data_IF_105726596562
#
_entry.id   IF_105726596562
#
_cell.length_a   1.000
_cell.length_b   1.000
_cell.length_c   1.000
_cell.angle_alpha   90.00
_cell.angle_beta   90.00
_cell.angle_gamma   90.00
#
_symmetry.space_group_name_H-M   'P 1'
#
loop_
_entity.id
_entity.type
_entity.pdbx_description
1 polymer ?
#
# COMPACT_ATOMS: atom_id res chain seq x y z
N UNK A 1 49.31 57.47 -26.64
CA UNK A 1 49.22 55.72 -26.53
C UNK A 1 48.05 55.95 -25.63
N UNK A 2 46.50 55.62 -26.43
CA UNK A 2 45.34 55.51 -25.16
C UNK A 2 44.30 54.83 -26.64
N UNK A 3 44.90 52.72 -26.05
CA UNK A 3 43.73 52.16 -26.95
C UNK A 3 42.51 52.09 -26.70
N UNK A 4 41.47 52.08 -27.33
CA UNK A 4 40.30 51.10 -27.88
C UNK A 4 40.21 49.78 -26.63
N UNK A 5 39.27 50.10 -25.80
CA UNK A 5 37.88 48.85 -25.64
C UNK A 5 36.62 48.76 -25.82
N UNK A 6 35.84 48.41 -26.72
CA UNK A 6 34.49 48.25 -27.01
C UNK A 6 34.34 46.66 -27.11
N UNK A 7 33.37 46.41 -26.03
CA UNK A 7 32.71 44.71 -25.81
C UNK A 7 31.61 44.76 -24.96
N UNK A 8 29.83 44.46 -25.65
CA UNK A 8 28.85 44.08 -24.63
C UNK A 8 29.01 42.28 -24.87
N UNK A 9 28.55 41.74 -23.80
CA UNK A 9 28.28 40.73 -24.74
C UNK A 9 27.08 40.04 -23.02
N UNK A 10 26.08 39.87 -23.27
CA UNK A 10 24.38 40.00 -22.92
C UNK A 10 25.00 38.18 -22.32
N UNK A 11 24.94 37.30 -20.93
CA UNK A 11 24.91 36.43 -21.22
C UNK A 11 23.56 35.23 -20.37
N UNK A 12 22.95 34.90 -21.78
CA UNK A 12 21.61 34.18 -21.67
C UNK A 12 21.94 33.33 -21.07
N UNK A 13 20.84 33.04 -19.51
CA UNK A 13 21.24 32.00 -18.12
C UNK A 13 20.06 30.66 -19.60
N UNK A 14 20.90 30.13 -19.79
CA UNK A 14 20.26 28.54 -20.66
C UNK A 14 19.67 28.11 -19.15
N UNK A 15 18.35 28.06 -19.43
CA UNK A 15 17.19 27.47 -18.18
C UNK A 15 17.44 25.75 -19.25
N UNK A 16 18.04 25.05 -18.64
CA UNK A 16 18.36 23.18 -18.98
C UNK A 16 16.42 23.02 -18.46
N UNK A 17 15.66 23.41 -19.44
CA UNK A 17 14.38 23.10 -19.71
C UNK A 17 14.52 21.10 -19.82
N UNK A 18 14.63 20.38 -18.17
CA UNK A 18 14.79 19.47 -18.65
C UNK A 18 13.05 18.77 -18.28
N UNK A 19 12.82 19.10 -19.02
CA UNK A 19 11.26 18.43 -19.85
C UNK A 19 11.67 16.78 -20.43
N UNK A 20 12.45 15.71 -19.55
CA UNK A 20 12.18 14.63 -19.47
C UNK A 20 10.62 14.27 -19.85
N UNK A 21 10.38 13.77 -20.86
CA UNK A 21 9.79 13.28 -21.69
C UNK A 21 8.56 12.94 -20.43
N UNK A 22 7.85 12.71 -19.88
CA UNK A 22 6.67 12.32 -19.29
C UNK A 22 6.79 11.20 -20.02
N UNK A 23 7.55 10.02 -19.82
CA UNK A 23 6.85 9.12 -21.14
C UNK A 23 5.05 8.65 -20.95
N UNK A 24 4.49 8.05 -21.80
CA UNK A 24 3.33 7.50 -21.42
C UNK A 24 3.25 6.97 -20.44
N UNK A 25 2.63 7.05 -18.93
CA UNK A 25 2.68 6.45 -18.17
C UNK A 25 2.45 4.22 -18.26
N UNK A 26 2.95 3.50 -17.06
CA UNK A 26 2.76 2.70 -16.97
C UNK A 26 1.27 1.81 -17.50
N UNK A 27 1.65 1.23 -18.35
CA UNK A 27 0.65 0.50 -18.81
C UNK A 27 0.70 -1.04 -17.70
N UNK A 28 -0.29 -1.47 -17.19
CA UNK A 28 -0.88 -2.39 -16.22
C UNK A 28 -0.97 -3.36 -16.95
N UNK A 29 -0.93 -4.45 -16.83
CA UNK A 29 -1.72 -5.85 -16.98
C UNK A 29 -2.31 -6.72 -16.16
N UNK A 30 -3.23 -6.86 -16.50
CA UNK A 30 -4.24 -7.73 -15.95
C UNK A 30 -3.73 -9.34 -15.56
N UNK A 31 -3.50 -10.06 -14.55
CA UNK A 31 -3.02 -11.44 -14.55
C UNK A 31 -3.98 -12.24 -13.73
N UNK A 32 -4.12 -11.88 -12.41
CA UNK A 32 -4.61 -13.00 -11.39
C UNK A 32 -6.23 -11.74 -11.05
N UNK A 33 -6.56 -10.87 -10.96
CA UNK A 33 -7.35 -10.43 -10.99
C UNK A 33 -8.82 -10.06 -12.67
N UNK A 34 -9.91 -10.22 -11.74
CA UNK A 34 -11.22 -9.92 -12.94
C UNK A 34 -11.66 -8.45 -13.08
N UNK A 35 -11.58 -8.11 -13.88
CA UNK A 35 -12.21 -6.67 -14.64
C UNK A 35 -13.63 -6.48 -13.96
N UNK A 36 -13.98 -5.33 -13.21
CA UNK A 36 -15.45 -5.23 -12.28
C UNK A 36 -15.56 -6.03 -11.25
N UNK A 37 -14.50 -7.27 -10.99
CA UNK A 37 -14.35 -7.62 -9.63
C UNK A 37 -13.02 -7.35 -8.63
N UNK A 38 -13.87 -6.91 -7.55
CA UNK A 38 -12.23 -6.23 -6.06
C UNK A 38 -12.09 -7.60 -6.14
N UNK A 39 -10.79 -7.73 -5.48
CA UNK A 39 -10.41 -9.19 -5.33
C UNK A 39 -10.55 -9.81 -3.88
N UNK A 40 -11.35 -8.86 -3.03
CA UNK A 40 -12.23 -9.14 -1.76
C UNK A 40 -13.47 -9.90 -2.22
N UNK A 41 -14.26 -9.52 -2.93
CA UNK A 41 -15.52 -10.13 -3.40
C UNK A 41 -15.43 -11.76 -3.64
N UNK A 42 -14.14 -11.91 -4.76
CA UNK A 42 -13.94 -13.01 -4.82
C UNK A 42 -13.58 -14.16 -3.81
N UNK A 43 -13.51 -13.59 -2.49
CA UNK A 43 -13.00 -14.79 -1.17
C UNK A 43 -14.03 -15.01 -0.41
N UNK A 44 -14.22 -15.69 0.89
CA UNK A 44 -15.11 -16.14 1.95
C UNK A 44 -14.69 -15.49 3.42
N UNK A 45 -15.11 -14.57 3.38
CA UNK A 45 -15.15 -14.18 5.30
C UNK A 45 -15.66 -14.76 6.39
N UNK A 46 -14.45 -14.63 7.20
CA UNK A 46 -14.78 -14.82 8.14
C UNK A 46 -14.18 -14.32 9.41
N UNK A 47 -15.01 -14.28 10.81
CA UNK A 47 -14.53 -13.58 12.08
C UNK A 47 -14.24 -14.45 13.06
N UNK A 48 -12.76 -14.26 13.62
CA UNK A 48 -12.79 -15.01 14.97
C UNK A 48 -12.16 -14.34 15.49
N UNK A 49 -12.14 -14.32 17.08
CA UNK A 49 -11.30 -14.00 18.10
C UNK A 49 -10.17 -14.43 18.58
N UNK A 50 -9.14 -13.28 18.16
CA UNK A 50 -7.60 -13.62 18.83
C UNK A 50 -7.21 -13.41 19.94
N UNK A 51 -7.57 -14.23 20.85
CA UNK A 51 -6.93 -14.48 22.46
C UNK A 51 -5.77 -15.36 22.14
N UNK A 52 -4.84 -14.47 22.61
CA UNK A 52 -3.55 -14.96 22.47
C UNK A 52 -3.04 -14.98 24.66
N UNK A 53 -2.36 -16.17 24.97
CA UNK A 53 -2.33 -16.67 26.38
C UNK A 53 -0.71 -17.05 26.84
N UNK A 54 -0.52 -16.57 28.18
CA UNK A 54 1.49 -16.78 28.71
C UNK A 54 0.85 -18.23 28.67
N UNK A 55 1.67 -18.95 28.55
CA UNK A 55 1.76 -20.32 28.38
C UNK A 55 2.28 -20.95 29.83
N UNK A 56 2.72 -19.91 30.84
CA UNK A 56 3.20 -19.97 32.06
C UNK A 56 2.20 -20.79 32.96
N UNK A 57 1.27 -19.01 32.77
CA UNK A 57 0.61 -18.86 33.57
C UNK A 57 -1.05 -19.20 33.16
N UNK A 58 -1.31 -19.05 32.00
CA UNK A 58 -2.86 -19.40 31.25
C UNK A 58 -3.08 -17.67 31.53
N UNK A 59 -2.52 -17.10 31.56
CA UNK A 59 -3.02 -15.34 31.55
C UNK A 59 -3.37 -14.39 29.88
N UNK A 60 -4.18 -13.99 29.77
CA UNK A 60 -4.64 -13.19 28.54
C UNK A 60 -3.73 -11.86 28.39
N UNK A 61 -2.44 -12.30 27.75
CA UNK A 61 -1.67 -11.22 26.81
C UNK A 61 -2.47 -10.26 26.21
N UNK A 62 -3.00 -10.59 25.47
CA UNK A 62 -3.69 -9.90 23.91
C UNK A 62 -5.12 -10.76 23.67
N UNK A 63 -5.74 -9.63 23.66
CA UNK A 63 -7.07 -10.11 23.18
C UNK A 63 -7.68 -8.85 22.08
N UNK A 64 -8.16 -9.41 21.44
CA UNK A 64 -8.99 -8.63 19.86
C UNK A 64 -10.33 -9.73 19.77
N UNK A 65 -11.21 -9.18 19.49
CA UNK A 65 -12.28 -10.43 19.36
C UNK A 65 -12.77 -9.72 17.83
N UNK A 66 -13.47 -10.64 16.92
CA UNK A 66 -14.31 -10.69 16.15
C UNK A 66 -13.71 -10.08 14.61
N UNK A 67 -12.24 -9.80 14.69
CA UNK A 67 -11.30 -9.69 13.23
C UNK A 67 -11.75 -11.16 12.51
N UNK A 68 -11.85 -9.49 11.35
CA UNK A 68 -12.13 -10.59 9.92
C UNK A 68 -10.97 -10.88 8.55
N UNK A 69 -10.83 -12.52 8.64
CA UNK A 69 -10.22 -12.49 8.00
C UNK A 69 -10.43 -13.55 6.26
N UNK A 70 -9.76 -13.56 5.47
CA UNK A 70 -10.34 -15.15 5.04
C UNK A 70 -10.16 -16.24 5.42
N UNK A 71 -11.36 -17.08 4.92
CA UNK A 71 -11.24 -18.52 5.50
C UNK A 71 -9.90 -19.34 5.30
N UNK A 72 -9.23 -18.81 4.37
CA UNK A 72 -8.08 -19.82 4.43
C UNK A 72 -7.23 -19.35 4.63
N UNK A 73 -6.85 -17.86 5.19
CA UNK A 73 -6.06 -17.87 6.39
C UNK A 73 -5.89 -18.54 7.68
N UNK A 74 -4.18 -18.96 7.99
CA UNK A 74 -4.00 -20.14 9.10
C UNK A 74 -4.30 -18.82 10.39
N UNK A 75 -4.64 -20.11 11.18
CA UNK A 75 -4.90 -19.04 12.90
C UNK A 75 -4.18 -18.32 13.35
N UNK A 76 -2.33 -18.79 13.16
CA UNK A 76 -1.29 -18.16 13.22
C UNK A 76 -0.82 -17.20 13.08
N UNK A 77 -1.19 -16.87 11.49
CA UNK A 77 -1.06 -15.67 10.72
C UNK A 77 -2.52 -14.24 10.80
N UNK A 78 -4.04 -15.27 11.61
CA UNK A 78 -4.35 -14.17 11.94
C UNK A 78 -3.61 -13.42 13.46
N UNK A 79 -3.46 -14.58 14.13
CA UNK A 79 -2.43 -13.96 15.48
C UNK A 79 -1.85 -13.20 15.31
N UNK A 80 -0.90 -13.43 14.56
CA UNK A 80 0.67 -12.31 14.43
C UNK A 80 -0.27 -10.87 13.46
N UNK A 81 -0.88 -10.81 12.50
CA UNK A 81 -1.20 -9.88 11.89
C UNK A 81 -2.40 -9.29 12.50
N UNK A 82 -3.17 -9.52 13.70
CA UNK A 82 -3.83 -9.04 14.62
C UNK A 82 -3.13 -8.24 15.81
N UNK A 83 -2.52 -8.79 16.42
CA UNK A 83 -1.22 -8.12 17.44
C UNK A 83 -0.35 -7.16 17.29
N UNK A 84 0.32 -7.65 15.79
CA UNK A 84 1.44 -6.85 15.23
C UNK A 84 1.10 -5.55 14.19
N UNK A 85 0.32 -6.26 12.91
CA UNK A 85 0.21 -4.97 12.15
C UNK A 85 -0.80 -4.56 12.07
N UNK A 86 -2.39 -4.69 12.82
CA UNK A 86 -3.43 -3.93 13.12
C UNK A 86 -3.09 -2.30 14.00
N UNK A 87 -3.09 -1.77 13.13
CA UNK A 87 -3.27 -0.01 13.53
C UNK A 87 -4.41 0.18 14.48
N UNK A 88 -3.71 1.30 15.31
CA UNK A 88 -5.14 1.57 16.59
C UNK A 88 -4.83 1.43 17.86
N UNK A 89 -5.20 1.44 18.87
CA UNK A 89 -5.06 1.05 20.56
C UNK A 89 -5.79 0.09 20.47
N UNK A 90 -5.97 -0.83 21.29
CA UNK A 90 -6.64 -1.89 21.55
C UNK A 90 -8.02 -1.35 22.42
N UNK A 91 -9.52 -2.00 21.65
CA UNK A 91 -10.21 -1.72 22.41
C UNK A 91 -10.85 -0.18 21.68
N UNK A 92 -10.18 0.66 21.08
CA UNK A 92 -10.57 1.95 20.55
C UNK A 92 -11.54 1.38 19.14
N UNK A 93 -12.06 2.33 18.90
CA UNK A 93 -13.23 2.56 17.36
C UNK A 93 -11.81 2.60 16.51
N UNK A 94 -11.15 3.39 16.40
CA UNK A 94 -10.41 3.28 15.28
C UNK A 94 -9.16 2.23 15.12
N UNK A 95 -9.45 1.08 15.75
CA UNK A 95 -8.59 -0.31 15.87
C UNK A 95 -8.76 -0.95 14.25
N UNK A 96 -7.95 -1.43 13.55
CA UNK A 96 -8.01 -2.13 12.50
C UNK A 96 -8.57 -3.63 13.14
N UNK A 97 -9.72 -4.00 12.37
CA UNK A 97 -10.60 -5.37 12.65
C UNK A 97 -10.22 -5.90 11.37
N UNK A 98 -10.43 -5.72 10.63
CA UNK A 98 -10.43 -6.59 9.29
C UNK A 98 -8.95 -6.50 8.34
N UNK A 99 -8.50 -7.76 7.91
CA UNK A 99 -6.84 -7.51 7.04
C UNK A 99 -7.27 -6.98 5.92
N UNK A 100 -8.61 -6.85 5.02
CA UNK A 100 -8.68 -5.25 4.22
C UNK A 100 -8.57 -3.80 4.32
N UNK A 101 -8.30 -3.58 6.37
CA UNK A 101 -8.28 -2.17 6.40
C UNK A 101 -6.68 -2.28 6.38
N UNK A 102 -5.73 -3.14 6.79
CA UNK A 102 -4.66 -3.64 6.54
C UNK A 102 -3.56 -3.36 5.01
N UNK A 103 -4.18 -4.17 4.07
CA UNK A 103 -4.18 -4.15 3.21
C UNK A 103 -4.57 -2.42 2.27
N UNK A 104 -5.47 -2.48 2.58
CA UNK A 104 -6.22 -1.06 1.77
C UNK A 104 -5.19 0.16 1.84
N UNK A 105 -4.92 0.14 3.52
CA UNK A 105 -3.72 1.18 4.35
C UNK A 105 -2.46 1.29 3.26
N UNK A 106 -1.68 0.14 2.53
CA UNK A 106 -1.12 0.59 1.70
C UNK A 106 -1.29 0.36 0.62
N UNK A 107 -2.18 -0.09 0.52
CA UNK A 107 -2.59 -0.42 -1.89
C UNK A 107 -3.25 1.40 -1.92
N UNK A 108 -4.19 1.32 -0.82
CA UNK A 108 -4.84 2.79 -1.58
C UNK A 108 -3.66 4.20 -1.39
N UNK A 109 -2.51 3.84 -0.55
CA UNK A 109 -1.53 4.82 -0.51
C UNK A 109 -1.02 4.47 -1.86
N UNK A 110 -0.02 3.42 -2.16
CA UNK A 110 0.75 3.74 -3.44
C UNK A 110 -0.02 4.08 -4.38
N UNK A 111 -1.24 3.60 -4.93
CA UNK A 111 -2.25 4.09 -5.81
C UNK A 111 -2.18 5.76 -6.08
N UNK A 112 -2.80 6.13 -4.85
CA UNK A 112 -3.00 7.43 -5.41
C UNK A 112 -1.65 7.96 -5.26
N UNK A 113 -0.30 7.79 -4.64
CA UNK A 113 0.91 8.20 -5.19
C UNK A 113 1.25 7.80 -6.41
N UNK A 114 0.89 6.92 -7.23
CA UNK A 114 0.98 6.85 -8.50
C UNK A 114 0.46 7.35 -9.57
N UNK A 115 -1.23 8.04 -8.79
CA UNK A 115 -1.48 8.76 -9.46
C UNK A 115 -1.05 10.23 -9.63
N UNK A 116 -0.90 10.81 -8.36
CA UNK A 116 -0.30 12.32 -7.79
C UNK A 116 1.18 12.36 -8.97
N UNK A 117 2.06 11.51 -8.99
CA UNK A 117 2.98 11.30 -9.68
C UNK A 117 3.16 10.95 -10.99
N UNK A 118 1.81 10.82 -11.72
CA UNK A 118 1.74 10.62 -13.30
C UNK A 118 2.26 8.95 -13.38
N UNK A 119 2.23 7.80 -12.49
CA UNK A 119 2.90 6.39 -12.98
C UNK A 119 2.09 5.78 -14.07
N UNK A 120 0.51 6.26 -13.64
CA UNK A 120 -0.28 5.37 -14.65
C UNK A 120 -0.55 5.84 -16.20
N UNK A 121 -0.60 5.60 -17.55
CA UNK A 121 -0.88 5.93 -18.53
C UNK A 121 -2.64 6.13 -18.49
N UNK A 122 -3.45 5.17 -17.67
CA UNK A 122 -4.59 5.76 -17.95
C UNK A 122 -4.88 5.29 -16.34
N UNK A 123 -6.40 5.90 -16.10
CA UNK A 123 -7.24 5.18 -14.64
C UNK A 123 -7.62 3.89 -14.57
N UNK A 124 -7.23 3.39 -15.76
CA UNK A 124 -7.89 1.61 -15.86
C UNK A 124 -6.46 0.85 -15.39
N UNK A 125 -5.33 1.68 -15.58
CA UNK A 125 -4.04 1.07 -15.22
C UNK A 125 -3.59 1.33 -14.12
N UNK A 126 -4.27 2.27 -12.92
CA UNK A 126 -4.25 2.63 -11.85
C UNK A 126 -5.10 1.62 -11.17
N UNK A 127 -6.02 1.31 -11.82
CA UNK A 127 -7.35 0.16 -10.67
C UNK A 127 -6.31 -1.16 -10.82
N UNK A 128 -6.13 -1.55 -11.95
CA UNK A 128 -5.41 -3.23 -12.29
C UNK A 128 -4.58 -3.02 -11.49
N UNK A 129 -3.47 -2.05 -11.38
CA UNK A 129 -2.22 -2.05 -10.20
C UNK A 129 -2.55 -2.40 -8.35
N UNK A 130 -3.83 -1.70 -8.68
CA UNK A 130 -4.54 -1.37 -7.12
C UNK A 130 -5.26 -3.25 -7.09
N UNK A 131 -5.75 -3.66 -7.67
CA UNK A 131 -6.55 -4.99 -7.49
C UNK A 131 -5.33 -6.01 -7.80
N UNK A 132 -4.21 -6.00 -8.42
CA UNK A 132 -3.23 -6.77 -8.84
C UNK A 132 -2.45 -7.05 -7.07
N UNK A 133 -2.48 -6.04 -6.81
CA UNK A 133 -1.28 -5.82 -5.62
C UNK A 133 -2.23 -6.05 -4.69
N UNK A 134 -3.36 -5.88 -4.19
CA UNK A 134 -4.41 -6.31 -3.27
C UNK A 134 -4.82 -7.84 -3.61
N UNK A 135 -4.53 -8.43 -4.82
CA UNK A 135 -5.02 -9.89 -4.80
C UNK A 135 -3.58 -10.43 -4.10
N UNK A 136 -2.41 -10.49 -4.54
CA UNK A 136 -1.43 -10.77 -4.45
C UNK A 136 -0.99 -10.88 -2.83
N UNK A 137 -1.60 -10.00 -1.90
CA UNK A 137 -1.08 -9.41 -0.54
C UNK A 137 -2.46 -10.46 0.28
N UNK A 138 -3.90 -10.51 -0.39
CA UNK A 138 -4.31 -11.41 0.17
C UNK A 138 -3.89 -12.74 0.09
N UNK A 139 -3.61 -13.20 -0.98
CA UNK A 139 -3.49 -14.49 -0.95
C UNK A 139 -1.85 -15.12 -0.77
N UNK A 140 -1.71 -14.21 -0.46
CA UNK A 140 0.45 -14.31 0.35
C UNK A 140 0.49 -14.38 -0.93
N UNK A 141 0.88 -14.56 -2.27
CA UNK A 141 1.66 -14.85 -3.05
C UNK A 141 3.28 -13.47 -3.03
N UNK A 142 2.48 -12.26 -2.57
CA UNK A 142 3.64 -11.90 -2.02
C UNK A 142 3.31 -10.62 -0.52
N UNK A 143 4.33 -10.44 -0.21
CA UNK A 143 4.39 -9.63 1.02
C UNK A 143 5.84 -8.48 1.11
N UNK A 144 5.11 -7.04 1.64
CA UNK A 144 6.22 -6.16 1.70
C UNK A 144 6.61 -6.52 3.35
N UNK A 145 7.89 -6.07 3.65
CA UNK A 145 8.89 -5.72 4.63
C UNK A 145 7.89 -5.15 5.57
N UNK A 146 8.02 -5.32 7.04
CA UNK A 146 7.46 -5.03 8.68
C UNK A 146 7.94 -3.63 8.74
N UNK A 147 8.69 -2.51 8.17
CA UNK A 147 8.60 -1.17 8.02
C UNK A 147 7.23 -0.46 7.13
N UNK A 148 6.81 -1.06 6.10
CA UNK A 148 6.25 -0.90 5.10
C UNK A 148 4.38 -0.58 5.72
N UNK A 149 4.72 -2.25 6.55
CA UNK A 149 3.00 -2.05 7.36
C UNK A 149 2.87 -1.33 8.10
N UNK A 150 3.73 -0.67 8.76
CA UNK A 150 3.92 0.38 10.08
C UNK A 150 3.89 1.27 9.77
N UNK A 151 4.33 1.78 8.55
CA UNK A 151 4.74 3.39 8.66
C UNK A 151 3.78 3.84 6.84
N UNK A 152 3.11 2.83 6.40
CA UNK A 152 2.38 3.35 5.01
C UNK A 152 1.08 3.48 4.96
N UNK A 153 -0.02 4.59 5.11
CA UNK A 153 -1.57 4.95 4.64
C UNK A 153 -1.46 5.76 6.43
N UNK A 154 -0.76 6.14 6.88
CA UNK A 154 -0.76 6.23 8.33
C UNK A 154 -1.00 7.97 8.60
#
# INVERSE_FOLDING_TARGET
MAESTVGSAGSAATGRDDKRKRGDGLSIQRVHTTAGVHPYDEVTWQRRDVVMTNWRDGTVNFEQRGVEFPDFWSVNATNIVTSKYFRGAVGSDTRESTLRQLIDRVVLTYRRAGEEHGYFATPDDAEIFEHELTWALLHQVFSFNSPVWFNVGT
#
